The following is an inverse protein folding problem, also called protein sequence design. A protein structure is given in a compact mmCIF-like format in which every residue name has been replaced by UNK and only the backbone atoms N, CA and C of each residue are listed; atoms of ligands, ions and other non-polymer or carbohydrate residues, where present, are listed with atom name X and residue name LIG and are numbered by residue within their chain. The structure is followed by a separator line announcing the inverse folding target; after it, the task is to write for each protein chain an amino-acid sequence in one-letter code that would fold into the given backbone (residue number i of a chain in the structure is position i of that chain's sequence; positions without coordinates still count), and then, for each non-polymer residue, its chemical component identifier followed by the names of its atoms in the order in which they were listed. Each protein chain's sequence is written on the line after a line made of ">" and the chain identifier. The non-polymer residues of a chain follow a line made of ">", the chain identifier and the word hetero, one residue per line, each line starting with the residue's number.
data_IF_588692587675
#
_entry.id   IF_588692587675
#
_cell.length_a   1.000
_cell.length_b   1.000
_cell.length_c   1.000
_cell.angle_alpha   90.00
_cell.angle_beta   90.00
_cell.angle_gamma   90.00
#
_symmetry.space_group_name_H-M   'P 1'
#
loop_
_entity.id
_entity.type
_entity.pdbx_description
1 polymer ?
#
# COMPACT_ATOMS: atom_id res chain seq x y z
N UNK A 1 16.52 -16.63 12.41
CA UNK A 1 15.94 -15.45 12.11
C UNK A 1 14.85 -15.27 12.15
N UNK A 2 13.43 -15.45 13.19
CA UNK A 2 12.40 -15.21 12.65
C UNK A 2 11.70 -14.07 12.11
N UNK A 3 10.97 -14.37 11.20
CA UNK A 3 10.92 -12.84 10.19
C UNK A 3 9.74 -12.18 11.52
N UNK A 4 9.42 -10.82 11.94
CA UNK A 4 8.46 -10.79 12.33
C UNK A 4 7.29 -10.75 11.15
N UNK A 5 5.84 -11.34 11.88
CA UNK A 5 5.18 -11.71 10.71
C UNK A 5 4.73 -10.20 10.65
N UNK A 6 4.54 -10.17 9.07
CA UNK A 6 3.85 -8.76 8.39
C UNK A 6 2.80 -9.00 7.43
N UNK A 7 2.00 -8.07 7.45
CA UNK A 7 0.97 -7.62 6.66
C UNK A 7 0.96 -7.43 5.20
N UNK A 8 0.75 -8.63 4.55
CA UNK A 8 1.46 -7.98 2.71
C UNK A 8 0.24 -7.19 1.71
N UNK A 9 0.47 -6.37 1.07
CA UNK A 9 -0.51 -5.64 0.72
C UNK A 9 0.26 -5.67 -0.73
N UNK A 10 -0.81 -5.67 -1.48
CA UNK A 10 -0.62 -5.90 -3.71
C UNK A 10 -1.25 -4.87 -3.87
N UNK A 11 -0.52 -3.49 -4.33
CA UNK A 11 -1.32 -2.60 -5.71
C UNK A 11 -0.94 -2.76 -6.55
N UNK A 12 -2.11 -3.50 -7.35
CA UNK A 12 -2.87 -3.44 -8.93
C UNK A 12 -2.55 -1.65 -9.70
N UNK A 13 -1.88 -2.01 -10.55
CA UNK A 13 -1.92 -0.25 -11.06
C UNK A 13 -2.38 -0.59 -12.64
N UNK A 14 -2.00 0.55 -13.16
CA UNK A 14 -1.77 0.86 -14.70
C UNK A 14 -0.13 1.20 -14.92
N UNK A 15 -0.02 2.20 -14.06
CA UNK A 15 1.13 3.20 -13.80
C UNK A 15 1.03 3.91 -13.16
N UNK A 16 1.22 3.84 -11.69
CA UNK A 16 1.56 4.58 -10.76
C UNK A 16 2.31 6.59 -11.18
N UNK A 17 2.99 6.07 -11.86
CA UNK A 17 3.78 7.47 -12.10
C UNK A 17 2.92 8.43 -13.46
N UNK A 18 2.27 7.76 -14.59
CA UNK A 18 1.70 8.47 -15.00
C UNK A 18 -0.08 8.45 -15.39
N UNK A 19 -0.50 7.77 -14.32
CA UNK A 19 -1.81 7.14 -14.03
C UNK A 19 -2.09 8.00 -12.36
N UNK A 20 -2.55 9.44 -12.70
CA UNK A 20 -3.01 10.15 -11.51
C UNK A 20 -3.83 9.13 -10.32
N UNK A 21 -4.94 8.58 -10.76
CA UNK A 21 -5.76 7.51 -9.67
C UNK A 21 -4.51 6.33 -9.28
N UNK A 22 -3.99 5.93 -10.23
CA UNK A 22 -2.67 4.97 -9.99
C UNK A 22 -1.87 5.18 -8.47
N UNK A 23 -1.47 6.08 -8.69
CA UNK A 23 -0.30 7.50 -8.33
C UNK A 23 -1.04 7.57 -6.41
N UNK A 24 -2.29 8.43 -6.47
CA UNK A 24 -3.21 8.38 -5.28
C UNK A 24 -3.35 7.14 -4.91
N UNK A 25 -3.55 6.19 -5.38
CA UNK A 25 -3.32 4.74 -4.25
C UNK A 25 -2.09 4.18 -3.94
N UNK A 26 -1.42 3.96 -4.46
CA UNK A 26 -0.30 3.91 -4.32
C UNK A 26 0.62 4.94 -2.83
N UNK A 27 0.44 6.46 -2.97
CA UNK A 27 0.54 7.06 -2.10
C UNK A 27 0.05 6.70 -0.78
N UNK A 28 -1.28 6.44 -0.81
CA UNK A 28 -2.09 6.21 0.29
C UNK A 28 -1.29 5.02 1.80
N UNK A 29 -0.55 4.08 0.44
CA UNK A 29 0.09 2.94 1.35
C UNK A 29 1.12 3.58 1.86
N UNK A 30 1.93 4.74 1.04
CA UNK A 30 2.93 4.77 0.99
C UNK A 30 3.44 6.34 1.93
N UNK A 31 1.93 6.70 2.22
CA UNK A 31 2.38 7.99 3.11
C UNK A 31 2.16 7.70 4.57
N UNK A 32 1.66 6.18 4.63
CA UNK A 32 1.33 5.89 6.47
C UNK A 32 2.74 5.65 7.36
N UNK A 33 2.16 6.13 8.42
CA UNK A 33 3.28 6.41 9.26
C UNK A 33 4.00 4.90 9.60
N UNK A 34 5.61 5.49 9.96
CA UNK A 34 6.52 4.53 10.18
C UNK A 34 5.95 3.35 10.83
N UNK A 35 5.36 3.65 12.02
CA UNK A 35 5.02 2.46 12.76
C UNK A 35 4.31 1.62 11.88
N UNK A 36 3.29 2.26 10.91
CA UNK A 36 2.76 1.16 10.15
C UNK A 36 3.68 0.68 8.74
N UNK A 37 4.09 1.45 8.35
CA UNK A 37 5.58 0.95 7.27
C UNK A 37 6.01 -0.52 7.88
N UNK A 38 6.66 -0.15 9.25
CA UNK A 38 7.35 -1.12 9.78
C UNK A 38 6.72 -2.75 10.04
N UNK A 39 5.37 -2.73 10.39
CA UNK A 39 4.67 -3.69 10.19
C UNK A 39 3.77 -4.92 8.87
N UNK A 40 3.93 -3.87 7.30
CA UNK A 40 3.20 -3.98 6.56
C UNK A 40 4.64 -4.27 5.61
N UNK A 41 4.16 -5.24 4.21
CA UNK A 41 4.95 -5.47 2.81
C UNK A 41 4.42 -4.86 1.85
N UNK A 42 4.96 -4.05 1.36
CA UNK A 42 3.75 -3.58 0.08
C UNK A 42 4.61 -3.48 -1.15
N UNK A 43 3.82 -3.73 -2.12
CA UNK A 43 4.11 -4.34 -3.89
C UNK A 43 3.51 -3.51 -4.50
N UNK A 44 3.96 -2.37 -5.65
CA UNK A 44 3.35 -2.08 -6.52
C UNK A 44 3.56 -3.29 -8.01
N UNK A 45 2.17 -3.53 -8.53
CA UNK A 45 2.32 -4.20 -9.83
C UNK A 45 1.70 -3.88 -10.88
N UNK A 46 2.19 -3.05 -11.40
CA UNK A 46 1.93 -2.60 -13.00
C UNK A 46 2.01 -3.20 -14.01
N UNK A 47 0.63 -3.26 -14.51
CA UNK A 47 0.05 -4.36 -15.47
C UNK A 47 0.61 -4.00 -16.92
N UNK A 48 1.57 -2.92 -17.03
CA UNK A 48 2.30 -2.73 -18.29
C UNK A 48 3.37 -3.79 -18.34
N UNK A 49 3.79 -4.51 -17.25
CA UNK A 49 4.94 -5.86 -17.49
C UNK A 49 4.29 -7.01 -17.07
N UNK A 50 5.08 -7.90 -17.42
CA UNK A 50 4.34 -9.54 -17.61
C UNK A 50 4.32 -10.10 -16.12
N UNK A 51 4.84 -9.28 -14.94
CA UNK A 51 5.04 -10.18 -13.43
C UNK A 51 3.34 -9.07 -13.08
N UNK A 52 2.85 -8.14 -13.40
CA UNK A 52 1.69 -7.43 -13.06
C UNK A 52 0.99 -7.86 -13.84
N UNK A 53 0.62 -8.25 -14.84
CA UNK A 53 -0.24 -8.95 -15.54
C UNK A 53 -0.30 -10.47 -14.47
N UNK A 54 0.51 -11.35 -14.28
CA UNK A 54 1.06 -12.33 -13.80
C UNK A 54 -0.04 -12.19 -12.42
N UNK A 55 0.16 -11.27 -11.94
CA UNK A 55 -0.40 -10.89 -10.46
C UNK A 55 -1.61 -10.19 -10.43
N UNK A 56 -1.79 -9.97 -11.24
CA UNK A 56 -3.22 -8.92 -11.74
C UNK A 56 -4.59 -10.38 -11.93
N UNK A 57 -4.11 -11.47 -12.30
CA UNK A 57 -4.84 -12.55 -12.99
C UNK A 57 -4.44 -13.28 -11.58
N UNK A 58 -3.61 -13.97 -10.82
CA UNK A 58 -3.17 -14.48 -9.73
C UNK A 58 -4.42 -14.21 -8.59
N UNK A 59 -4.11 -12.67 -8.56
CA UNK A 59 -5.49 -12.23 -7.38
C UNK A 59 -6.67 -11.80 -7.79
N UNK A 60 -7.00 -12.40 -9.24
CA UNK A 60 -8.40 -12.55 -9.77
C UNK A 60 -9.19 -10.76 -9.94
N UNK A 61 -8.21 -9.78 -10.50
CA UNK A 61 -8.06 -8.36 -10.61
C UNK A 61 -9.25 -7.87 -11.65
N UNK A 62 -10.32 -7.20 -11.20
CA UNK A 62 -11.37 -6.72 -12.22
C UNK A 62 -10.93 -5.48 -12.61
N UNK A 63 -10.50 -4.26 -11.94
CA UNK A 63 -9.95 -3.18 -11.95
C UNK A 63 -9.05 -2.76 -11.75
N UNK A 64 -8.93 -1.41 -12.37
CA UNK A 64 -7.56 -0.72 -11.60
C UNK A 64 -7.95 0.54 -11.13
N UNK A 65 -7.50 1.34 -10.33
CA UNK A 65 -6.09 0.51 -9.14
C UNK A 65 -7.15 -0.24 -8.13
N UNK A 66 -6.16 -0.91 -8.19
CA UNK A 66 -6.86 -1.99 -7.03
C UNK A 66 -5.87 -1.92 -6.01
N UNK A 67 -6.37 -2.48 -4.44
CA UNK A 67 -5.13 -2.92 -3.42
C UNK A 67 -6.04 -4.03 -2.93
N UNK A 68 -4.80 -4.98 -3.30
CA UNK A 68 -5.23 -6.13 -1.90
C UNK A 68 -4.37 -6.11 -0.87
N UNK A 69 -4.99 -6.89 0.22
CA UNK A 69 -4.64 -6.98 1.59
C UNK A 69 -4.31 -8.52 2.11
N UNK A 70 -3.36 -9.19 1.92
CA UNK A 70 -3.35 -10.36 2.35
C UNK A 70 -4.21 -11.08 1.35
N UNK A 71 -4.21 -11.25 0.29
CA UNK A 71 -4.63 -11.59 -0.91
C UNK A 71 -5.81 -11.58 -1.53
N UNK A 72 -6.63 -10.67 -0.27
CA UNK A 72 -7.83 -10.03 -0.48
C UNK A 72 -8.13 -8.68 -1.60
N UNK A 73 -8.87 -8.94 -2.14
CA UNK A 73 -9.49 -7.55 -2.83
C UNK A 73 -10.62 -6.57 -2.07
N UNK A 74 -9.45 -5.70 -2.03
CA UNK A 74 -10.42 -5.16 -0.61
C UNK A 74 -11.05 -3.60 -1.10
N UNK A 75 -10.06 -2.74 -1.85
CA UNK A 75 -10.15 -1.38 -2.77
C UNK A 75 -10.02 -1.29 -3.68
N UNK A 76 -11.04 -1.83 -4.39
CA UNK A 76 -11.48 -1.67 -6.04
C UNK A 76 -11.69 -0.11 -7.01
N UNK A 77 -10.59 0.06 -7.39
CA UNK A 77 -11.10 1.63 -8.38
C UNK A 77 -11.45 2.10 -7.05
N UNK A 78 -11.19 2.98 -5.83
CA UNK A 78 -11.96 3.54 -4.47
C UNK A 78 -10.36 3.60 -3.97
N UNK A 79 -10.11 4.39 -3.85
CA UNK A 79 -8.96 5.63 -2.89
C UNK A 79 -9.12 5.58 -1.70
N UNK A 80 -8.86 4.48 -0.48
CA UNK A 80 -9.43 4.29 0.95
C UNK A 80 -8.84 5.72 1.45
N UNK A 81 -9.40 5.88 2.58
CA UNK A 81 -9.12 6.61 3.77
C UNK A 81 -8.22 6.15 4.80
N UNK A 82 -7.34 6.88 5.38
CA UNK A 82 -6.30 6.05 6.10
C UNK A 82 -7.29 5.29 7.29
N UNK A 83 -7.73 5.77 7.99
CA UNK A 83 -8.85 4.92 8.32
C UNK A 83 -9.36 3.57 8.36
N UNK A 84 -9.99 3.58 6.98
CA UNK A 84 -10.45 2.68 6.50
C UNK A 84 -9.41 1.68 6.25
N UNK A 85 -8.42 2.46 5.82
CA UNK A 85 -7.15 1.43 5.18
C UNK A 85 -6.37 0.78 6.79
N UNK A 86 -6.61 1.28 7.79
CA UNK A 86 -5.80 0.89 9.11
C UNK A 86 -7.30 -0.29 9.50
N UNK A 87 -8.33 0.18 9.85
CA UNK A 87 -9.32 -0.85 9.50
C UNK A 87 -9.52 -2.71 9.20
N UNK A 88 -9.29 -2.43 7.52
CA UNK A 88 -8.70 -3.43 6.89
C UNK A 88 -7.72 -4.37 6.84
N UNK A 89 -6.62 -3.45 7.59
CA UNK A 89 -5.75 -3.91 7.57
C UNK A 89 -5.59 -5.02 9.19
N UNK A 90 -6.54 -4.52 10.29
CA UNK A 90 -6.30 -4.84 11.38
C UNK A 90 -7.17 -6.32 11.58
N UNK A 91 -8.13 -5.88 10.45
CA UNK A 91 -8.97 -7.56 10.32
C UNK A 91 -8.24 -8.79 9.64
N UNK A 92 -6.64 -8.54 9.35
CA UNK A 92 -6.41 -9.07 8.61
C UNK A 92 -5.14 -9.68 9.21
N UNK A 93 -4.82 -9.06 10.42
CA UNK A 93 -3.62 -9.19 11.18
C UNK A 93 -3.45 -10.47 11.73
N UNK A 94 -1.99 -10.83 11.49
CA UNK A 94 -1.32 -12.25 11.63
C UNK A 94 -2.01 -12.86 12.98
N UNK A 95 -1.45 -11.59 14.17
CA UNK A 95 -1.87 -11.97 15.34
C UNK A 95 -2.56 -11.31 16.14
N UNK A 96 -3.09 -10.96 17.36
CA UNK A 96 -3.94 -10.22 18.34
C UNK A 96 -3.10 -8.90 18.81
N UNK A 97 -1.89 -9.01 19.06
CA UNK A 97 -0.78 -7.73 19.47
C UNK A 97 -0.62 -6.96 17.93
N UNK A 98 -0.66 -7.61 17.39
CA UNK A 98 -0.53 -6.73 15.89
C UNK A 98 -1.35 -5.89 15.47
N UNK A 99 -3.17 -6.69 15.68
CA UNK A 99 -4.53 -6.10 15.68
C UNK A 99 -4.52 -5.18 16.20
N UNK A 100 -4.17 -5.22 17.73
CA UNK A 100 -3.82 -4.35 18.59
C UNK A 100 -3.19 -2.75 18.31
N UNK A 101 -2.16 -3.48 17.87
CA UNK A 101 -1.32 -2.33 17.71
C UNK A 101 -1.69 -0.94 16.40
N UNK A 102 -2.23 -2.30 15.38
CA UNK A 102 -2.39 -1.12 14.22
C UNK A 102 -3.71 -0.47 14.62
N UNK A 103 -4.84 -1.37 15.62
CA UNK A 103 -6.14 -0.22 15.75
C UNK A 103 -5.65 1.00 16.84
N UNK A 104 -4.65 0.81 17.36
CA UNK A 104 -4.23 1.53 18.75
C UNK A 104 -3.74 3.23 17.32
N UNK A 105 -2.89 2.79 16.56
CA UNK A 105 -2.37 4.45 15.38
C UNK A 105 -3.84 4.88 14.36
N UNK A 106 -5.05 4.08 14.88
CA UNK A 106 -6.40 4.81 14.28
C UNK A 106 -6.12 5.82 15.23
N UNK A 107 -6.53 5.76 16.21
CA UNK A 107 -6.49 7.19 17.62
C UNK A 107 -5.38 8.16 17.92
N UNK A 108 -4.03 8.03 16.88
CA UNK A 108 -3.45 9.11 17.29
C UNK A 108 -3.12 9.96 16.02
N UNK A 109 -4.34 9.68 14.94
CA UNK A 109 -4.47 10.33 14.02
C UNK A 109 -3.25 10.77 13.06
N UNK A 110 -3.82 10.92 11.74
CA UNK A 110 -3.05 11.05 10.01
C UNK A 110 -2.20 12.32 11.10
N UNK A 111 -0.76 12.65 11.14
CA UNK A 111 0.54 13.48 11.56
C UNK A 111 0.16 14.30 10.01
N UNK A 112 -0.98 15.14 9.44
CA UNK A 112 -0.02 15.88 7.85
C UNK A 112 1.10 16.24 8.39
N UNK A 113 1.53 16.74 8.93
CA UNK A 113 3.14 17.60 9.01
C UNK A 113 3.98 16.86 8.51
N UNK A 114 3.73 15.91 8.95
CA UNK A 114 5.05 14.14 8.50
C UNK A 114 4.77 13.81 7.06
N UNK A 115 3.97 14.01 6.15
CA UNK A 115 3.56 13.09 5.40
C UNK A 115 4.53 13.67 3.99
N UNK A 116 5.20 15.05 4.05
CA UNK A 116 6.59 14.77 2.85
C UNK A 116 7.99 14.29 3.38
N UNK A 117 7.92 14.11 4.77
CA UNK A 117 8.81 13.26 5.24
C UNK A 117 8.69 11.98 4.85
N UNK A 118 7.58 11.25 5.30
CA UNK A 118 7.26 10.02 4.83
C UNK A 118 7.15 9.44 3.44
N UNK A 119 6.59 10.06 2.39
CA UNK A 119 6.68 10.49 1.67
C UNK A 119 8.67 10.35 0.62
N UNK A 120 8.87 10.92 0.90
CA UNK A 120 10.59 10.96 0.70
C UNK A 120 11.44 9.63 1.36
N UNK A 121 10.70 9.47 2.45
CA UNK A 121 11.09 7.99 2.78
C UNK A 121 11.05 6.60 2.49
N UNK A 122 9.94 6.94 1.65
CA UNK A 122 9.26 5.88 0.96
C UNK A 122 9.75 5.63 -0.22
N UNK A 123 10.72 6.25 -0.74
CA UNK A 123 11.32 6.46 -2.48
C UNK A 123 10.47 7.27 -3.30
N UNK A 124 9.15 7.67 -3.03
CA UNK A 124 8.12 8.13 -3.73
C UNK A 124 8.64 9.19 -4.70
N UNK A 125 8.79 8.98 -6.12
CA UNK A 125 9.43 9.74 -7.11
C UNK A 125 11.15 9.48 -7.37
N UNK A 126 11.97 8.95 -6.39
CA UNK A 126 13.42 8.55 -6.52
C UNK A 126 13.51 7.91 -7.67
N UNK A 127 12.28 6.75 -7.71
CA UNK A 127 12.76 5.92 -9.49
C UNK A 127 12.03 6.31 -10.93
N UNK A 128 11.98 7.49 -10.68
CA UNK A 128 11.19 8.42 -11.93
C UNK A 128 12.01 9.39 -12.84
N UNK A 129 13.32 9.02 -12.32
CA UNK A 129 14.67 10.06 -13.03
C UNK A 129 15.93 9.04 -13.23
N UNK A 130 15.85 8.15 -13.94
CA UNK A 130 16.97 7.29 -14.40
C UNK A 130 16.17 6.29 -16.05
N UNK A 131 15.97 7.79 -16.57
CA UNK A 131 16.53 7.50 -18.41
C UNK A 131 15.65 8.34 -19.32
N UNK A 132 16.32 9.98 -19.25
CA UNK A 132 16.42 10.84 -19.94
C UNK A 132 17.74 11.75 -20.22
N UNK A 133 18.78 10.82 -20.94
CA UNK A 133 19.88 11.45 -21.26
C UNK A 133 20.25 10.42 -22.29
#
# INVERSE_FOLDING_TARGET
>A
MVDEPKIHIDILTLDSVQCAACGYMTESIAALPEDVQNMIEYREWSIKNKEGIGKFLELKGRVLPTICIERDLVFESIIPQYEELIDEMAKRAPTEQMRQRILSLRDKGFEFDKIQENLKKAGAGLKTRKDSA
#
